data_IF_158292714363
#
_entry.id   IF_158292714363
#
_cell.length_a   1.000
_cell.length_b   1.000
_cell.length_c   1.000
_cell.angle_alpha   90.00
_cell.angle_beta   90.00
_cell.angle_gamma   90.00
#
_symmetry.space_group_name_H-M   'P 1'
#
loop_
_entity.id
_entity.type
_entity.pdbx_description
1 polymer ?
#
# COMPACT_ATOMS: atom_id res chain seq x y z
N UNK A 1 -26.15 57.26 36.88
CA UNK A 1 -25.81 57.15 35.30
C UNK A 1 -24.29 55.88 35.73
N UNK A 2 -23.73 56.10 37.00
CA UNK A 2 -23.12 54.95 37.38
C UNK A 2 -23.32 53.65 37.44
N UNK A 3 -24.67 53.90 38.15
CA UNK A 3 -25.42 52.06 38.73
C UNK A 3 -25.94 51.42 37.60
N UNK A 4 -26.37 52.87 36.41
CA UNK A 4 -26.98 52.17 35.07
C UNK A 4 -25.80 51.08 34.27
N UNK A 5 -24.89 51.86 34.23
CA UNK A 5 -23.79 51.20 33.32
C UNK A 5 -23.15 49.98 34.35
N UNK A 6 -23.07 50.16 35.38
CA UNK A 6 -23.21 48.71 35.99
C UNK A 6 -23.65 47.54 35.87
N UNK A 7 -25.21 47.99 35.79
CA UNK A 7 -26.17 46.87 35.66
C UNK A 7 -25.96 46.08 34.47
N UNK A 8 -25.92 47.05 32.80
CA UNK A 8 -25.89 47.06 31.75
C UNK A 8 -24.37 45.73 31.75
N UNK A 9 -23.01 46.15 32.32
CA UNK A 9 -22.14 45.18 32.27
C UNK A 9 -22.09 44.36 32.89
N UNK A 10 -23.07 43.72 33.44
CA UNK A 10 -23.07 43.03 34.44
C UNK A 10 -23.90 41.94 33.46
N UNK A 11 -24.94 42.53 32.84
CA UNK A 11 -26.27 41.99 31.74
C UNK A 11 -25.52 41.26 30.58
N UNK A 12 -24.24 42.34 30.07
CA UNK A 12 -23.89 41.70 28.98
C UNK A 12 -22.18 40.43 29.34
N UNK A 13 -22.04 40.83 30.79
CA UNK A 13 -21.14 39.38 30.97
C UNK A 13 -21.85 38.01 31.21
N UNK A 14 -23.30 38.44 31.97
CA UNK A 14 -24.03 37.32 32.31
C UNK A 14 -24.43 36.30 31.08
N UNK A 15 -24.51 36.92 29.52
CA UNK A 15 -24.99 36.64 28.41
C UNK A 15 -23.73 36.43 27.87
N UNK A 16 -21.94 36.89 28.05
CA UNK A 16 -21.29 36.42 27.62
C UNK A 16 -20.33 35.18 27.89
N UNK A 17 -20.76 34.87 29.41
CA UNK A 17 -20.03 33.87 30.04
C UNK A 17 -20.83 32.52 29.23
N UNK A 18 -21.80 32.32 29.18
CA UNK A 18 -22.69 30.55 28.46
C UNK A 18 -22.82 30.75 27.43
N UNK A 19 -22.22 31.95 26.35
CA UNK A 19 -21.98 31.70 25.39
C UNK A 19 -20.46 31.15 24.97
N UNK A 20 -19.76 31.69 25.27
CA UNK A 20 -18.09 31.01 25.26
C UNK A 20 -18.22 29.94 26.14
N UNK A 21 -18.53 29.52 27.05
CA UNK A 21 -19.03 28.34 27.32
C UNK A 21 -19.40 26.84 26.12
N UNK A 22 -20.25 26.96 25.63
CA UNK A 22 -21.57 27.21 24.45
C UNK A 22 -19.90 26.12 23.08
N UNK A 23 -19.32 27.62 22.88
CA UNK A 23 -18.09 27.95 21.70
C UNK A 23 -17.54 26.78 22.43
N UNK A 24 -16.61 26.61 23.55
CA UNK A 24 -15.71 25.80 23.96
C UNK A 24 -16.47 24.57 23.70
N UNK A 25 -17.46 24.31 24.27
CA UNK A 25 -18.03 22.26 24.41
C UNK A 25 -18.05 21.77 23.02
N UNK A 26 -18.32 22.95 22.02
CA UNK A 26 -18.86 23.15 20.91
C UNK A 26 -17.22 21.88 19.83
N UNK A 27 -16.20 23.23 20.02
CA UNK A 27 -14.77 22.85 19.60
C UNK A 27 -14.21 21.75 20.09
N UNK A 28 -14.66 21.75 20.99
CA UNK A 28 -14.06 20.04 21.96
C UNK A 28 -14.93 18.69 21.59
N UNK A 29 -15.76 18.93 21.43
CA UNK A 29 -16.64 18.18 20.50
C UNK A 29 -16.10 17.13 19.19
N UNK A 30 -16.16 18.37 17.92
CA UNK A 30 -15.33 18.48 16.81
C UNK A 30 -14.20 17.53 16.74
N UNK A 31 -13.29 18.21 17.80
CA UNK A 31 -11.85 17.75 18.05
C UNK A 31 -11.47 16.02 18.00
N UNK A 32 -12.81 15.68 18.81
CA UNK A 32 -12.92 14.12 19.53
C UNK A 32 -13.45 13.53 18.05
N UNK A 33 -14.49 13.81 17.18
CA UNK A 33 -15.16 13.48 15.96
C UNK A 33 -13.94 13.33 14.93
N UNK A 34 -13.62 14.74 14.35
CA UNK A 34 -12.15 14.48 13.49
C UNK A 34 -10.74 13.59 13.71
N UNK A 35 -10.64 13.06 14.95
CA UNK A 35 -9.71 11.92 15.28
C UNK A 35 -10.49 10.60 14.72
N UNK A 36 -11.74 10.07 15.31
CA UNK A 36 -12.34 9.26 15.16
C UNK A 36 -12.35 8.91 13.58
N UNK A 37 -12.73 10.09 12.81
CA UNK A 37 -13.09 9.96 11.56
C UNK A 37 -11.65 9.30 10.88
N UNK A 38 -10.41 9.91 11.38
CA UNK A 38 -9.24 9.63 10.79
C UNK A 38 -8.52 8.15 10.83
N UNK A 39 -8.96 7.78 12.06
CA UNK A 39 -8.71 6.27 12.45
C UNK A 39 -9.04 5.58 11.20
N UNK A 40 -10.80 5.47 11.97
CA UNK A 40 -11.32 4.55 10.96
C UNK A 40 -11.11 4.94 9.34
N UNK A 41 -11.00 6.14 9.24
CA UNK A 41 -10.80 6.04 7.19
C UNK A 41 -9.03 5.39 7.76
N UNK A 42 -8.12 5.66 8.07
CA UNK A 42 -6.66 5.01 7.83
C UNK A 42 -6.92 3.60 8.11
N UNK A 43 -7.39 2.85 9.18
CA UNK A 43 -7.95 1.12 8.91
C UNK A 43 -7.94 0.75 7.47
N UNK A 44 -9.31 1.18 7.47
CA UNK A 44 -9.72 0.65 5.93
C UNK A 44 -9.10 1.04 5.28
N UNK A 45 -8.25 2.47 5.16
CA UNK A 45 -6.92 2.35 3.84
C UNK A 45 -6.46 0.97 3.76
N UNK A 46 -5.78 0.98 4.88
CA UNK A 46 -4.38 -0.24 4.82
C UNK A 46 -5.04 -1.51 5.28
N UNK A 47 -6.54 -2.03 5.49
CA UNK A 47 -7.21 -2.89 5.51
C UNK A 47 -7.13 -3.68 3.89
N UNK A 48 -7.77 -2.26 3.16
CA UNK A 48 -7.86 -2.28 1.56
C UNK A 48 -6.56 -2.51 1.20
N UNK A 49 -5.42 -2.08 1.50
CA UNK A 49 -3.92 -2.31 1.06
C UNK A 49 -3.65 -3.63 0.98
N UNK A 50 -3.79 -4.14 2.75
CA UNK A 50 -3.50 -5.44 2.77
C UNK A 50 -3.83 -6.42 1.91
N UNK A 51 -5.39 -6.56 1.83
CA UNK A 51 -5.85 -6.94 0.62
C UNK A 51 -5.37 -7.11 -0.96
N UNK A 52 -5.06 -6.15 -1.19
CA UNK A 52 -4.48 -6.05 -2.66
C UNK A 52 -3.49 -6.61 -2.53
N UNK A 53 -2.34 -6.28 -1.72
CA UNK A 53 -1.26 -6.94 -1.61
C UNK A 53 -1.20 -8.14 -1.36
N UNK A 54 -2.25 -8.93 -0.56
CA UNK A 54 -2.22 -10.47 -0.40
C UNK A 54 -2.90 -11.16 -1.34
N UNK A 55 -3.49 -10.56 -2.53
CA UNK A 55 -3.89 -11.27 -3.18
C UNK A 55 -2.84 -11.36 -4.47
N UNK A 56 -1.80 -10.50 -4.99
CA UNK A 56 -0.81 -10.34 -5.30
C UNK A 56 0.18 -11.07 -4.99
N UNK A 57 0.41 -11.38 -4.09
CA UNK A 57 1.58 -12.70 -3.12
C UNK A 57 0.82 -13.70 -3.59
N UNK A 58 -0.54 -13.99 -3.44
CA UNK A 58 -0.99 -15.09 -3.76
C UNK A 58 -1.11 -16.01 -4.89
N UNK A 59 -1.10 -14.95 -5.85
CA UNK A 59 -1.35 -15.38 -7.48
C UNK A 59 -0.03 -15.40 -7.50
N UNK A 60 1.40 -14.73 -7.06
CA UNK A 60 2.65 -14.98 -7.56
C UNK A 60 3.26 -16.41 -6.89
N UNK A 61 2.39 -16.62 -5.53
CA UNK A 61 2.62 -18.06 -4.44
C UNK A 61 2.02 -19.57 -5.22
N UNK A 62 1.02 -19.34 -6.59
CA UNK A 62 0.34 -20.62 -7.11
C UNK A 62 1.75 -20.72 -8.27
N UNK A 63 2.50 -19.25 -8.84
CA UNK A 63 3.00 -19.78 -10.25
C UNK A 63 4.16 -20.68 -9.89
N UNK A 64 4.36 -21.65 -11.20
CA UNK A 64 4.90 -22.73 -11.37
C UNK A 64 6.00 -22.16 -10.79
N UNK A 65 7.48 -23.31 -10.28
CA UNK A 65 8.87 -22.32 -10.27
C UNK A 65 9.34 -22.53 -11.55
N UNK A 66 8.99 -23.37 -12.39
CA UNK A 66 9.59 -23.30 -13.75
C UNK A 66 9.37 -22.29 -14.52
N UNK A 67 8.65 -20.75 -14.22
CA UNK A 67 8.31 -19.83 -15.00
C UNK A 67 9.40 -18.78 -14.74
N UNK A 68 10.18 -19.03 -13.36
CA UNK A 68 10.95 -18.23 -12.73
C UNK A 68 12.51 -18.44 -13.65
N UNK A 69 12.65 -19.46 -14.05
CA UNK A 69 13.51 -20.00 -15.39
C UNK A 69 13.59 -18.91 -16.59
N UNK A 70 14.62 -19.23 -17.40
CA UNK A 70 14.89 -18.52 -18.37
C UNK A 70 13.93 -19.04 -19.33
N UNK A 71 13.97 -20.80 -19.75
CA UNK A 71 13.14 -21.69 -20.21
C UNK A 71 12.54 -21.96 -19.41
N UNK A 72 11.18 -22.60 -20.10
CA UNK A 72 10.44 -23.28 -19.33
C UNK A 72 11.36 -25.00 -19.50
N UNK A 73 10.91 -25.65 -18.28
CA UNK A 73 11.56 -27.20 -18.31
C UNK A 73 10.38 -27.96 -19.46
N UNK A 74 10.83 -28.80 -20.53
CA UNK A 74 10.01 -29.50 -21.58
C UNK A 74 10.49 -30.45 -20.78
N UNK A 75 9.59 -31.61 -20.66
CA UNK A 75 9.45 -33.08 -20.11
C UNK A 75 10.39 -33.63 -21.88
N UNK A 76 11.33 -34.57 -21.10
CA UNK A 76 12.69 -35.04 -21.77
C UNK A 76 12.19 -35.64 -23.18
N UNK A 77 11.15 -35.98 -23.33
CA UNK A 77 10.81 -36.66 -25.17
C UNK A 77 10.20 -35.07 -26.56
N UNK A 78 11.11 -34.75 -26.43
CA UNK A 78 11.00 -33.46 -27.59
C UNK A 78 12.27 -32.93 -27.59
N UNK A 79 13.32 -33.37 -27.84
CA UNK A 79 14.76 -33.14 -28.43
C UNK A 79 15.53 -32.10 -29.54
N UNK A 80 13.97 -32.10 -30.30
CA UNK A 80 14.12 -30.85 -31.23
C UNK A 80 12.60 -29.92 -31.06
N UNK A 81 12.10 -29.53 -29.84
CA UNK A 81 11.31 -28.56 -30.00
C UNK A 81 11.81 -27.52 -29.24
N UNK A 82 11.72 -26.06 -30.32
CA UNK A 82 12.30 -25.03 -29.54
C UNK A 82 12.18 -24.40 -27.97
N UNK A 83 13.14 -24.12 -27.36
CA UNK A 83 12.76 -24.01 -25.97
C UNK A 83 12.44 -23.03 -26.20
N UNK A 84 11.16 -23.15 -24.95
CA UNK A 84 9.95 -22.37 -24.81
C UNK A 84 10.51 -21.10 -24.01
N UNK A 85 10.43 -20.02 -24.21
CA UNK A 85 10.60 -18.90 -22.99
C UNK A 85 9.42 -18.52 -22.05
N UNK A 86 10.51 -18.63 -21.02
CA UNK A 86 9.07 -18.14 -19.78
C UNK A 86 8.49 -16.77 -20.38
N UNK A 87 7.08 -16.84 -19.51
CA UNK A 87 6.69 -15.65 -19.67
C UNK A 87 7.09 -14.56 -18.98
N UNK A 88 7.56 -14.85 -17.51
CA UNK A 88 8.30 -14.01 -16.68
C UNK A 88 9.82 -13.10 -17.85
N UNK A 89 10.12 -13.91 -18.92
CA UNK A 89 11.15 -13.04 -19.73
C UNK A 89 10.82 -12.01 -20.40
N UNK A 90 9.40 -11.37 -20.70
CA UNK A 90 8.57 -10.80 -21.52
C UNK A 90 8.97 -9.48 -20.27
N UNK A 91 9.25 -8.49 -20.67
CA UNK A 91 9.64 -7.42 -19.51
C UNK A 91 8.28 -6.55 -19.67
N UNK A 92 7.02 -7.01 -19.90
CA UNK A 92 5.60 -6.62 -19.40
C UNK A 92 5.22 -7.17 -18.19
N UNK A 93 5.82 -6.55 -17.07
CA UNK A 93 5.17 -6.72 -15.85
C UNK A 93 4.20 -5.70 -15.46
N UNK A 94 3.72 -6.47 -14.31
CA UNK A 94 2.51 -5.12 -13.61
C UNK A 94 3.27 -3.81 -13.12
N UNK A 95 2.39 -2.97 -12.92
CA UNK A 95 2.95 -1.64 -12.48
C UNK A 95 3.89 -1.46 -10.90
N UNK A 96 3.51 -2.64 -10.30
CA UNK A 96 4.23 -2.73 -9.07
C UNK A 96 5.08 -3.53 -8.96
N UNK A 97 5.38 -4.38 -10.11
CA UNK A 97 6.52 -5.71 -10.06
C UNK A 97 7.70 -4.85 -10.85
N UNK A 98 8.76 -4.78 -10.33
CA UNK A 98 10.22 -4.72 -10.53
C UNK A 98 10.58 -5.50 -11.31
N UNK A 99 10.29 -6.72 -10.60
CA UNK A 99 10.87 -7.58 -11.69
C UNK A 99 11.50 -9.01 -10.87
N UNK A 100 11.82 -10.31 -11.20
CA UNK A 100 11.80 -11.46 -10.31
C UNK A 100 13.08 -12.10 -10.13
N UNK A 101 13.23 -12.31 -9.29
CA UNK A 101 14.43 -12.55 -8.53
C UNK A 101 14.55 -14.43 -7.69
N UNK A 102 14.94 -15.51 -8.28
CA UNK A 102 14.86 -16.45 -7.52
C UNK A 102 16.08 -16.85 -7.10
N UNK A 103 15.89 -17.74 -5.87
CA UNK A 103 17.56 -18.48 -4.99
C UNK A 103 16.71 -19.42 -5.47
N UNK A 104 18.13 -20.26 -5.60
CA UNK A 104 18.49 -21.50 -5.88
C UNK A 104 19.25 -22.17 -4.70
N UNK A 105 19.01 -23.51 -4.60
CA UNK A 105 19.13 -24.33 -3.51
C UNK A 105 20.73 -23.83 -3.46
N UNK A 106 21.57 -23.72 -4.43
CA UNK A 106 22.67 -23.67 -3.71
C UNK A 106 23.37 -22.41 -3.82
N UNK A 107 22.26 -21.83 -3.30
CA UNK A 107 22.94 -19.97 -3.20
C UNK A 107 23.20 -18.84 -4.43
N UNK A 108 23.28 -19.60 -5.73
CA UNK A 108 22.84 -18.49 -6.43
C UNK A 108 21.65 -17.95 -6.50
N UNK A 109 21.64 -16.60 -7.75
CA UNK A 109 20.39 -16.06 -7.98
C UNK A 109 20.37 -16.26 -9.53
N UNK A 110 19.32 -16.69 -9.95
CA UNK A 110 18.96 -16.59 -11.11
C UNK A 110 17.79 -15.42 -11.43
N UNK A 111 17.52 -14.99 -12.94
CA UNK A 111 16.07 -14.12 -12.96
C UNK A 111 16.19 -14.44 -14.53
N UNK A 112 14.37 -14.30 -14.91
CA UNK A 112 13.72 -14.96 -16.08
C UNK A 112 14.66 -13.90 -17.16
N UNK A 113 14.72 -12.50 -16.82
CA UNK A 113 15.22 -12.34 -18.12
C UNK A 113 16.62 -12.19 -18.67
N UNK A 114 17.51 -12.88 -18.13
CA UNK A 114 18.33 -13.39 -18.91
C UNK A 114 18.57 -14.97 -18.73
N UNK A 115 19.05 -15.67 -19.46
CA UNK A 115 19.51 -17.27 -19.79
C UNK A 115 20.94 -17.12 -18.29
N UNK A 116 22.05 -16.41 -18.35
CA UNK A 116 23.03 -16.50 -17.23
C UNK A 116 23.14 -14.69 -16.93
N UNK A 117 23.47 -14.81 -15.61
CA UNK A 117 23.70 -13.54 -15.08
C UNK A 117 25.19 -12.93 -15.03
N UNK A 118 25.75 -13.86 -15.23
CA UNK A 118 27.50 -13.70 -15.69
C UNK A 118 27.44 -13.00 -17.14
N UNK A 119 26.47 -12.96 -18.12
CA UNK A 119 26.69 -12.55 -19.54
C UNK A 119 25.46 -11.67 -19.69
N UNK A 120 25.23 -10.58 -18.47
CA UNK A 120 24.36 -9.18 -19.12
C UNK A 120 24.82 -8.68 -20.29
N UNK A 121 23.76 -8.29 -20.91
CA UNK A 121 24.35 -7.51 -22.18
C UNK A 121 24.68 -6.00 -22.01
N UNK A 122 25.49 -5.35 -21.83
CA UNK A 122 26.02 -4.33 -22.05
C UNK A 122 24.94 -3.53 -23.11
N UNK A 123 23.67 -2.81 -22.48
CA UNK A 123 23.10 -1.76 -22.87
C UNK A 123 22.12 -1.39 -22.11
#
# INVERSE_FOLDING_TARGET
MKRFKLLILVFFVAISIPLAFVIWQTYTGLEQEERGQLEFFSEALLDQMEKELAELVQEEENRAVDEYQYFLAQPFEREQSPQQLSPLAELVYEKYILGYLQNNPDGSFQTPLIADMGSIPEN
#
